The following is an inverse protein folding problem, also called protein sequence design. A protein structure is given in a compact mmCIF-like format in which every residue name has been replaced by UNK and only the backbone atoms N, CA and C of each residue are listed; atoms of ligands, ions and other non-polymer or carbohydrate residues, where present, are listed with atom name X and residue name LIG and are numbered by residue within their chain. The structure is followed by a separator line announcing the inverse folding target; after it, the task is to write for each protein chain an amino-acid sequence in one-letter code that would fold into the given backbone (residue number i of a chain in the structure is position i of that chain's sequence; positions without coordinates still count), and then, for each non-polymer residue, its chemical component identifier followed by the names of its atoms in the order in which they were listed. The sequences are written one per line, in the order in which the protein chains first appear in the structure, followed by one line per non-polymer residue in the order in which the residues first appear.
data_IF_478371140199
#
_entry.id   IF_478371140199
#
_cell.length_a   1.000
_cell.length_b   1.000
_cell.length_c   1.000
_cell.angle_alpha   90.00
_cell.angle_beta   90.00
_cell.angle_gamma   90.00
#
_symmetry.space_group_name_H-M   'P 1'
#
loop_
_entity.id
_entity.type
_entity.pdbx_description
1 polymer ?
#
# COMPACT_ATOMS: atom_id res chain seq x y z
N UNK A 1 3.69 4.89 12.93
CA UNK A 1 3.05 3.73 13.11
C UNK A 1 3.23 2.24 11.98
N UNK A 2 2.24 2.71 11.37
CA UNK A 2 1.79 1.80 10.05
C UNK A 2 3.08 1.50 8.99
N UNK A 3 3.76 2.88 8.56
CA UNK A 3 4.24 2.59 7.49
C UNK A 3 6.09 1.79 8.11
N UNK A 4 6.27 1.81 8.78
CA UNK A 4 7.41 0.53 9.21
C UNK A 4 6.91 -0.95 9.36
N UNK A 5 5.74 -1.41 9.91
CA UNK A 5 5.20 -2.94 9.46
C UNK A 5 5.38 -3.31 8.05
N UNK A 6 4.79 -1.74 7.31
CA UNK A 6 4.41 -2.43 5.44
C UNK A 6 6.00 -2.87 4.98
N UNK A 7 6.40 -1.63 5.28
CA UNK A 7 7.94 -2.04 4.87
C UNK A 7 8.85 -2.99 5.32
N UNK A 8 9.29 -3.60 6.48
CA UNK A 8 9.05 -4.73 7.36
C UNK A 8 8.66 -5.84 6.46
N UNK A 9 7.36 -6.23 6.51
CA UNK A 9 6.57 -7.50 6.16
C UNK A 9 7.25 -7.23 4.65
N UNK A 10 7.25 -6.27 3.51
CA UNK A 10 7.95 -6.36 2.47
C UNK A 10 9.04 -6.76 2.18
N UNK A 11 9.74 -6.54 3.39
CA UNK A 11 11.48 -6.93 3.25
C UNK A 11 11.12 -8.22 3.40
N UNK A 12 10.89 -8.80 4.21
CA UNK A 12 10.54 -10.14 4.88
C UNK A 12 10.00 -11.58 3.29
N UNK A 13 8.68 -10.82 3.42
CA UNK A 13 8.29 -11.41 2.17
C UNK A 13 8.80 -11.65 0.52
N UNK A 14 9.93 -10.45 0.51
CA UNK A 14 10.52 -10.43 -0.35
C UNK A 14 11.98 -11.20 -0.37
N UNK A 15 12.72 -11.04 0.61
CA UNK A 15 13.65 -12.79 0.78
C UNK A 15 13.45 -14.19 1.08
N UNK A 16 11.93 -14.07 1.81
CA UNK A 16 11.57 -15.84 1.74
C UNK A 16 11.06 -16.23 0.51
N UNK A 17 10.05 -14.77 -0.28
CA UNK A 17 9.39 -15.72 -1.55
C UNK A 17 9.73 -15.55 -2.97
N UNK A 18 10.55 -16.33 -3.41
CA UNK A 18 10.49 -16.03 -5.02
C UNK A 18 9.22 -16.01 -5.74
N UNK A 19 8.58 -17.08 -5.58
CA UNK A 19 7.16 -17.56 -6.61
C UNK A 19 6.20 -17.22 -5.60
N UNK A 20 5.33 -16.76 -6.03
CA UNK A 20 3.91 -16.39 -5.00
C UNK A 20 4.18 -15.36 -3.96
N UNK A 21 5.15 -14.09 -4.14
CA UNK A 21 5.11 -12.93 -3.53
C UNK A 21 3.91 -11.95 -3.13
N UNK A 22 3.19 -11.84 -4.66
CA UNK A 22 2.08 -10.86 -4.37
C UNK A 22 1.02 -11.46 -3.64
N UNK A 23 1.00 -13.34 -3.69
CA UNK A 23 -0.60 -13.90 -2.84
C UNK A 23 0.43 -13.21 -1.23
N UNK A 24 1.54 -13.86 -0.76
CA UNK A 24 1.83 -13.52 0.51
C UNK A 24 1.98 -12.43 0.86
N UNK A 25 2.01 -11.31 -0.08
CA UNK A 25 1.86 -9.95 0.52
C UNK A 25 0.48 -9.76 0.45
N UNK A 26 -0.30 -10.54 -0.49
CA UNK A 26 -1.74 -10.12 -0.19
C UNK A 26 -2.41 -10.66 1.31
N UNK A 27 -1.83 -11.66 1.52
CA UNK A 27 -1.78 -12.54 3.03
C UNK A 27 -1.71 -11.75 3.80
N UNK A 28 -0.10 -11.30 4.14
CA UNK A 28 0.05 -10.21 4.94
C UNK A 28 -0.97 -9.01 5.18
N UNK A 29 -1.75 -8.05 4.32
CA UNK A 29 -2.19 -7.08 4.16
C UNK A 29 -3.10 -7.32 4.56
N UNK A 30 -4.16 -8.81 4.32
CA UNK A 30 -5.06 -9.25 4.77
C UNK A 30 -4.84 -9.27 6.19
N UNK A 31 -3.87 -9.79 6.68
CA UNK A 31 -4.30 -9.68 8.14
C UNK A 31 -3.54 -8.83 8.94
N UNK A 32 -2.78 -7.87 8.90
CA UNK A 32 -3.11 -6.03 9.10
C UNK A 32 -4.48 -6.08 9.02
N UNK A 33 -4.90 -5.98 8.43
CA UNK A 33 -6.76 -5.21 8.16
C UNK A 33 -7.26 -6.21 8.95
N UNK A 34 -7.23 -7.38 9.09
CA UNK A 34 -8.01 -8.53 10.43
C UNK A 34 -7.86 -7.99 11.95
N UNK A 35 -6.19 -7.63 11.77
CA UNK A 35 -6.01 -7.12 13.07
C UNK A 35 -6.52 -6.07 13.51
N UNK A 36 -6.60 -4.90 12.86
CA UNK A 36 -7.39 -3.47 12.71
C UNK A 36 -9.04 -3.73 13.19
N UNK A 37 -9.51 -4.52 12.30
CA UNK A 37 -10.88 -5.18 12.97
C UNK A 37 -11.36 -5.38 14.38
N UNK A 38 -9.96 -6.31 14.93
CA UNK A 38 -10.54 -7.30 16.24
C UNK A 38 -9.70 -5.91 17.16
N UNK A 39 -8.71 -5.76 16.98
CA UNK A 39 -7.83 -4.56 17.73
C UNK A 39 -8.73 -3.15 18.04
N UNK A 40 -9.60 -2.73 17.08
CA UNK A 40 -10.16 -1.42 17.43
C UNK A 40 -11.26 -1.65 18.56
N UNK A 41 -12.14 -2.58 17.75
CA UNK A 41 -13.00 -2.73 18.92
C UNK A 41 -12.99 -3.35 20.06
N UNK A 42 -11.73 -4.23 20.18
CA UNK A 42 -11.32 -4.10 21.96
C UNK A 42 -10.96 -3.53 22.75
N UNK A 43 -10.03 -2.46 21.64
CA UNK A 43 -9.94 -1.43 22.67
C UNK A 43 -10.47 -0.43 23.11
N UNK A 44 -11.79 0.12 22.20
CA UNK A 44 -13.16 0.66 22.00
C UNK A 44 -13.51 0.06 23.62
N UNK A 45 -13.96 -1.47 23.92
CA UNK A 45 -13.99 -2.14 25.15
C UNK A 45 -13.57 -1.63 26.87
N UNK A 46 -12.14 -1.89 26.37
CA UNK A 46 -11.03 -1.86 27.48
C UNK A 46 -11.28 -0.06 27.67
N UNK A 47 -11.28 0.61 26.91
CA UNK A 47 -11.16 1.74 27.37
C UNK A 47 -12.58 2.18 28.01
N UNK A 48 -13.67 1.43 27.40
CA UNK A 48 -15.30 1.89 28.43
C UNK A 48 -15.22 1.07 29.80
N UNK A 49 -14.41 -0.17 29.66
CA UNK A 49 -14.28 -0.67 31.00
C UNK A 49 -13.25 0.02 32.26
N UNK A 50 -12.28 0.54 31.84
CA UNK A 50 -10.81 0.27 32.50
C UNK A 50 -10.22 1.81 32.12
N UNK A 51 -11.01 2.64 31.31
CA UNK A 51 -10.14 4.30 31.10
C UNK A 51 -9.22 3.72 29.89
N UNK A 52 -9.13 4.97 29.66
CA UNK A 52 -7.86 4.95 28.45
C UNK A 52 -6.49 4.75 28.76
N UNK A 53 -5.99 4.83 30.14
CA UNK A 53 -4.88 4.60 30.72
C UNK A 53 -4.81 3.15 30.62
N UNK A 54 -5.42 2.59 31.59
CA UNK A 54 -5.41 0.83 31.59
C UNK A 54 -5.27 0.27 30.31
N UNK A 55 -6.47 0.70 29.68
CA UNK A 55 -6.36 0.27 27.73
C UNK A 55 -4.93 0.00 27.21
N UNK A 56 -3.97 1.44 27.76
CA UNK A 56 -2.87 1.33 26.73
C UNK A 56 -1.83 0.59 27.34
N UNK A 57 -1.80 0.08 28.46
CA UNK A 57 -1.24 -0.49 29.94
C UNK A 57 -1.36 -2.29 29.30
N UNK A 58 -2.85 -2.56 28.97
CA UNK A 58 -3.11 -3.90 28.79
C UNK A 58 -3.25 -4.51 26.89
N UNK A 59 -3.07 -3.26 26.20
CA UNK A 59 -2.73 -3.86 25.01
C UNK A 59 -1.09 -3.75 24.98
N UNK A 60 -0.57 -2.96 25.41
CA UNK A 60 0.99 -2.84 25.23
C UNK A 60 1.42 -4.59 26.43
N UNK A 61 0.81 -4.57 26.97
CA UNK A 61 1.06 -6.12 27.62
C UNK A 61 1.01 -6.98 26.90
N UNK A 62 -0.32 -7.27 26.53
CA UNK A 62 -0.90 -7.92 25.01
C UNK A 62 0.37 -7.74 24.21
N UNK A 63 0.11 -6.95 23.75
CA UNK A 63 1.34 -7.22 22.32
C UNK A 63 2.91 -7.48 23.36
N UNK A 64 3.06 -7.32 24.02
CA UNK A 64 4.76 -7.94 24.40
C UNK A 64 4.80 -9.28 24.71
N UNK A 65 3.17 -9.63 25.70
CA UNK A 65 3.84 -11.04 26.16
C UNK A 65 3.13 -12.17 24.41
N UNK A 66 2.73 -11.62 23.81
CA UNK A 66 1.95 -12.55 22.46
C UNK A 66 2.75 -12.78 21.34
N UNK A 67 2.94 -10.97 20.84
CA UNK A 67 3.88 -11.12 19.55
C UNK A 67 5.74 -10.94 19.57
N UNK A 68 6.04 -9.94 20.83
CA UNK A 68 7.62 -10.59 21.48
C UNK A 68 7.86 -11.96 21.00
N UNK A 69 7.35 -12.67 21.80
CA UNK A 69 7.80 -14.18 21.92
C UNK A 69 7.89 -15.01 20.08
N UNK A 70 6.66 -14.68 19.65
CA UNK A 70 6.66 -15.68 18.52
C UNK A 70 7.36 -14.71 17.30
N UNK A 71 7.66 -13.16 17.25
CA UNK A 71 8.59 -12.66 16.40
C UNK A 71 10.32 -13.49 16.91
N UNK A 72 10.51 -13.33 18.09
CA UNK A 72 12.12 -13.33 18.46
C UNK A 72 12.67 -15.18 18.25
N UNK A 73 11.29 -15.82 18.12
CA UNK A 73 11.47 -17.18 17.86
C UNK A 73 11.61 -17.92 16.44
N UNK A 74 10.14 -17.03 15.47
CA UNK A 74 9.73 -17.91 14.25
C UNK A 74 10.30 -16.79 13.40
N UNK A 75 10.40 -15.50 13.36
CA UNK A 75 10.98 -14.15 12.26
C UNK A 75 12.62 -14.04 12.00
N UNK A 76 12.91 -14.61 11.19
CA UNK A 76 14.02 -14.40 10.80
C UNK A 76 14.42 -13.65 9.61
N UNK A 77 15.44 -12.75 9.46
CA UNK A 77 15.47 -11.85 8.15
C UNK A 77 15.59 -12.66 6.85
N UNK A 78 16.09 -13.55 6.64
CA UNK A 78 16.72 -13.99 5.57
C UNK A 78 16.73 -15.81 5.70
N UNK A 79 15.98 -16.29 4.85
CA UNK A 79 16.24 -18.02 4.69
C UNK A 79 17.62 -18.52 4.81
N UNK A 80 18.63 -17.56 4.39
CA UNK A 80 20.17 -18.06 4.60
C UNK A 80 20.73 -18.33 6.70
N UNK A 81 19.95 -17.49 7.10
CA UNK A 81 20.18 -17.94 8.09
C UNK A 81 19.42 -19.32 9.08
N UNK A 82 19.06 -20.12 8.13
CA UNK A 82 18.40 -21.39 8.62
C UNK A 82 18.56 -22.10 7.65
N UNK A 83 19.86 -21.95 6.85
CA UNK A 83 20.31 -22.92 5.77
C UNK A 83 19.67 -22.90 4.61
N UNK A 84 18.47 -22.44 4.49
CA UNK A 84 17.26 -22.80 3.26
C UNK A 84 17.28 -21.87 2.39
N UNK A 85 16.82 -22.11 1.08
CA UNK A 85 17.05 -21.05 -0.19
C UNK A 85 15.40 -20.46 -0.14
N UNK A 86 15.24 -19.86 -0.65
CA UNK A 86 13.90 -18.65 -1.06
C UNK A 86 12.97 -19.85 -1.28
N UNK A 87 11.81 -19.47 -1.33
CA UNK A 87 10.85 -20.39 -2.13
C UNK A 87 10.46 -19.93 -3.16
N UNK A 88 10.34 -20.81 -4.10
CA UNK A 88 10.46 -20.82 -5.59
C UNK A 88 11.66 -20.47 -6.19
N UNK A 89 12.89 -20.65 -5.56
CA UNK A 89 13.81 -20.37 -6.25
C UNK A 89 14.48 -21.59 -7.28
N UNK A 90 15.05 -20.95 -8.61
CA UNK A 90 15.16 -22.44 -9.65
C UNK A 90 14.13 -22.92 -10.35
N UNK A 91 12.22 -22.67 -9.92
CA UNK A 91 11.49 -23.25 -10.11
C UNK A 91 11.42 -22.29 -11.80
N UNK A 92 10.99 -22.69 -13.08
CA UNK A 92 10.62 -22.09 -13.92
C UNK A 92 9.49 -20.62 -14.07
N UNK A 93 8.88 -20.86 -12.82
CA UNK A 93 8.04 -19.70 -12.14
C UNK A 93 8.81 -18.60 -11.92
N UNK A 94 9.80 -19.14 -10.46
CA UNK A 94 10.87 -18.42 -9.96
C UNK A 94 11.96 -17.58 -11.42
N UNK A 95 12.31 -18.50 -12.34
CA UNK A 95 13.35 -18.19 -13.24
C UNK A 95 12.68 -16.85 -14.07
N UNK A 96 10.98 -17.01 -14.21
CA UNK A 96 10.46 -16.25 -15.04
C UNK A 96 9.83 -14.45 -14.46
N UNK A 97 10.32 -14.55 -13.12
CA UNK A 97 10.14 -13.57 -12.19
C UNK A 97 10.82 -13.17 -11.10
N UNK A 98 12.32 -13.95 -11.07
CA UNK A 98 13.42 -13.96 -10.25
C UNK A 98 15.04 -14.01 -10.93
N UNK A 99 14.75 -14.44 -12.40
CA UNK A 99 16.01 -14.65 -13.12
C UNK A 99 17.17 -13.80 -13.17
N UNK A 100 16.86 -12.46 -13.19
CA UNK A 100 17.57 -11.20 -12.45
C UNK A 100 17.35 -10.13 -11.84
N UNK A 101 16.84 -10.54 -10.43
CA UNK A 101 17.50 -9.83 -9.19
C UNK A 101 19.03 -9.63 -8.92
N UNK A 102 19.82 -8.92 -9.42
CA UNK A 102 20.73 -8.32 -9.13
C UNK A 102 21.00 -8.29 -7.14
N UNK A 103 21.87 -9.78 -7.08
CA UNK A 103 22.33 -9.61 -5.50
C UNK A 103 22.92 -8.14 -4.63
N UNK A 104 22.50 -7.04 -5.89
CA UNK A 104 23.26 -5.81 -5.11
C UNK A 104 22.64 -4.90 -4.12
N UNK A 105 22.53 -4.43 -3.87
CA UNK A 105 21.76 -3.40 -3.01
C UNK A 105 22.06 -2.16 -3.74
N UNK A 106 20.73 -1.56 -4.19
CA UNK A 106 20.50 0.07 -4.87
C UNK A 106 20.29 0.89 -3.68
N UNK A 107 21.45 1.85 -3.86
CA UNK A 107 20.88 2.84 -2.41
C UNK A 107 20.05 3.87 -3.36
N UNK A 108 19.39 4.63 -2.49
CA UNK A 108 18.07 5.34 -2.71
C UNK A 108 18.26 6.81 -3.79
N UNK A 109 19.92 6.58 -3.58
CA UNK A 109 20.26 7.97 -4.89
C UNK A 109 20.19 7.48 -6.16
N UNK A 110 20.16 6.27 -6.07
CA UNK A 110 20.22 5.46 -7.68
C UNK A 110 18.57 4.92 -8.16
N UNK A 111 18.48 4.71 -7.36
CA UNK A 111 16.54 4.42 -7.62
C UNK A 111 16.05 5.52 -8.30
N UNK A 112 15.85 7.04 -7.99
CA UNK A 112 15.78 8.36 -7.99
C UNK A 112 15.61 8.58 -8.71
N UNK A 113 17.22 8.30 -10.19
CA UNK A 113 17.60 8.52 -11.03
C UNK A 113 16.68 7.37 -11.97
N UNK A 114 16.26 6.81 -11.90
CA UNK A 114 14.87 5.96 -12.56
C UNK A 114 13.90 6.38 -12.44
N UNK A 115 12.79 6.78 -13.54
CA UNK A 115 11.69 7.12 -13.77
C UNK A 115 10.78 6.41 -13.09
N UNK A 116 11.06 4.98 -12.92
CA UNK A 116 9.91 3.79 -12.40
C UNK A 116 9.52 4.45 -11.06
N UNK A 117 11.04 4.67 -9.88
CA UNK A 117 10.66 4.85 -8.90
C UNK A 117 10.12 6.08 -8.34
N UNK A 118 9.83 7.33 -9.42
CA UNK A 118 8.96 8.45 -9.14
C UNK A 118 7.43 8.05 -9.57
N UNK A 119 7.42 7.23 -10.83
CA UNK A 119 6.01 6.58 -10.99
C UNK A 119 5.15 5.69 -9.74
N UNK A 120 6.14 5.04 -8.90
CA UNK A 120 5.66 4.40 -8.34
C UNK A 120 5.44 5.47 -6.85
N UNK A 121 6.09 6.09 -6.60
CA UNK A 121 6.13 7.20 -5.58
C UNK A 121 4.86 7.59 -5.88
N UNK A 122 4.58 8.56 -7.04
CA UNK A 122 3.67 9.22 -6.98
C UNK A 122 2.07 8.56 -7.09
N UNK A 123 1.81 7.30 -7.48
CA UNK A 123 0.84 6.50 -7.44
C UNK A 123 0.63 6.20 -6.34
N UNK A 124 1.63 6.06 -5.49
CA UNK A 124 0.88 5.94 -4.30
C UNK A 124 0.91 6.46 -3.22
N UNK A 125 1.31 8.04 -3.45
CA UNK A 125 1.56 9.05 -2.87
C UNK A 125 -0.91 9.25 -3.05
N UNK A 126 -1.42 8.89 -4.50
CA UNK A 126 -2.54 9.52 -4.47
C UNK A 126 -3.20 8.21 -3.93
N UNK A 127 -2.46 7.28 -3.41
CA UNK A 127 -3.58 6.24 -2.88
C UNK A 127 -3.41 6.80 -1.27
N UNK A 128 -2.47 6.95 -0.98
CA UNK A 128 -2.35 7.65 0.93
C UNK A 128 -3.64 9.09 0.69
N UNK A 129 -3.65 9.96 -0.51
CA UNK A 129 -4.39 10.57 -0.65
C UNK A 129 -5.88 10.43 -0.85
N UNK A 130 -6.38 9.48 -1.89
CA UNK A 130 -7.23 9.21 -1.57
C UNK A 130 -8.27 7.89 -0.80
N UNK A 131 -7.25 7.17 -0.06
CA UNK A 131 -7.29 6.22 0.61
C UNK A 131 -7.42 7.18 2.22
N UNK A 132 -6.67 6.83 2.89
CA UNK A 132 -6.57 7.21 4.79
C UNK A 132 -6.68 8.70 4.45
N UNK A 133 -6.30 9.46 3.39
CA UNK A 133 -6.53 11.23 3.86
C UNK A 133 -8.09 11.58 3.71
N UNK A 134 -8.46 11.04 2.54
CA UNK A 134 -10.01 11.63 1.59
C UNK A 134 -11.06 10.61 2.86
N UNK A 135 -10.62 9.92 2.28
CA UNK A 135 -12.16 8.53 2.47
C UNK A 135 -12.04 8.46 4.31
N UNK A 136 -10.87 7.12 4.53
CA UNK A 136 -11.34 7.30 6.09
C UNK A 136 -11.37 8.68 6.85
N UNK A 137 -10.93 9.93 6.48
CA UNK A 137 -11.57 10.84 7.70
C UNK A 137 -12.70 11.37 7.74
N UNK A 138 -13.04 11.08 5.99
CA UNK A 138 -14.10 12.66 5.76
C UNK A 138 -15.38 11.77 5.25
N UNK A 139 -15.44 10.27 5.23
CA UNK A 139 -16.65 9.17 4.57
C UNK A 139 -17.66 9.82 6.06
N UNK A 140 -17.50 9.65 6.98
CA UNK A 140 -18.08 9.70 8.27
C UNK A 140 -19.14 11.22 7.70
N UNK A 141 -18.60 12.70 8.13
CA UNK A 141 -18.93 13.87 8.15
C UNK A 141 -19.39 13.61 6.81
N UNK A 142 -19.26 13.24 5.59
CA UNK A 142 -19.80 13.24 4.21
C UNK A 142 -21.15 12.42 4.05
N UNK A 143 -21.17 11.18 4.83
CA UNK A 143 -22.18 10.51 4.81
C UNK A 143 -23.65 11.74 5.95
N UNK A 144 -22.86 11.75 6.97
CA UNK A 144 -23.59 12.73 7.94
C UNK A 144 -24.71 14.07 6.94
N UNK A 145 -23.70 14.98 5.97
CA UNK A 145 -23.94 16.07 5.11
C UNK A 145 -25.10 14.89 4.58
N UNK A 146 -25.55 13.62 3.80
CA UNK A 146 -26.39 13.29 2.98
C UNK A 146 -27.11 12.50 3.68
N UNK A 147 -27.84 13.06 5.30
CA UNK A 147 -28.77 12.57 5.62
C UNK A 147 -28.31 11.21 6.32
N UNK A 148 -27.77 10.41 6.70
CA UNK A 148 -27.23 9.11 6.87
C UNK A 148 -26.81 8.82 8.65
N UNK A 149 -27.31 8.52 9.13
CA UNK A 149 -26.79 8.03 10.73
C UNK A 149 -25.43 7.48 10.82
N UNK A 150 -24.82 8.09 11.88
CA UNK A 150 -23.67 7.85 12.10
C UNK A 150 -23.60 6.12 12.29
N UNK A 151 -24.76 5.40 12.80
CA UNK A 151 -24.24 3.72 12.23
C UNK A 151 -24.43 3.50 10.80
N UNK A 152 -24.95 4.22 10.35
CA UNK A 152 -25.04 3.64 9.13
C UNK A 152 -23.62 4.24 7.93
N UNK A 153 -22.87 4.64 8.62
CA UNK A 153 -21.39 5.50 8.32
C UNK A 153 -20.22 4.73 8.52
N UNK A 154 -20.80 4.16 10.17
CA UNK A 154 -19.70 3.32 10.63
C UNK A 154 -20.00 1.59 10.40
N UNK A 155 -21.15 1.02 9.87
CA UNK A 155 -21.62 -0.11 9.03
C UNK A 155 -20.46 0.19 8.11
N UNK A 156 -21.06 1.30 7.11
CA UNK A 156 -19.78 1.15 5.56
C UNK A 156 -18.67 1.06 5.85
N UNK A 157 -17.74 1.59 6.84
CA UNK A 157 -16.54 1.51 7.36
C UNK A 157 -16.21 0.19 7.45
N UNK A 158 -17.43 -0.55 8.46
CA UNK A 158 -16.75 -2.01 8.85
C UNK A 158 -16.98 -2.69 7.68
N UNK A 159 -17.71 -2.73 6.95
CA UNK A 159 -17.95 -3.50 5.48
C UNK A 159 -16.60 -3.00 4.65
N UNK A 160 -16.58 -2.07 4.64
CA UNK A 160 -15.05 -1.59 3.79
C UNK A 160 -13.75 -2.32 4.22
N UNK A 161 -13.14 -2.73 5.89
CA UNK A 161 -12.42 -3.22 5.96
C UNK A 161 -13.06 -4.34 6.01
N UNK A 162 -14.01 -5.41 6.45
CA UNK A 162 -14.10 -6.77 5.84
C UNK A 162 -13.87 -7.03 4.24
N UNK A 163 -13.95 -6.22 3.00
CA UNK A 163 -13.90 -6.33 2.35
C UNK A 163 -12.44 -6.27 1.41
N UNK A 164 -12.14 -5.10 2.27
CA UNK A 164 -10.01 -5.06 2.05
C UNK A 164 -9.45 -6.34 2.30
N UNK A 165 -9.90 -7.14 3.44
CA UNK A 165 -9.24 -8.59 3.63
C UNK A 165 -9.27 -9.79 2.28
N UNK A 166 -10.87 -9.38 1.71
CA UNK A 166 -10.79 -9.98 0.76
C UNK A 166 -10.08 -9.99 -0.88
N UNK A 167 -9.97 -8.02 -0.68
CA UNK A 167 -9.56 -7.86 -2.09
C UNK A 167 -7.66 -7.70 -2.00
N UNK A 168 -7.16 -7.34 -0.75
CA UNK A 168 -5.71 -7.73 -0.80
C UNK A 168 -4.78 -9.11 -0.96
N UNK A 169 -5.94 -10.26 -0.93
CA UNK A 169 -5.34 -11.30 -0.64
C UNK A 169 -5.57 -11.93 -2.51
N UNK A 170 -7.10 -11.28 -2.78
CA UNK A 170 -7.15 -11.61 -4.15
C UNK A 170 -6.31 -10.46 -4.92
N UNK A 171 -5.78 -9.41 -5.03
CA UNK A 171 -4.82 -8.41 -5.34
C UNK A 171 -3.40 -9.38 -5.81
N UNK A 172 -3.19 -9.96 -4.87
CA UNK A 172 -1.83 -10.52 -4.46
C UNK A 172 -1.68 -11.71 -5.59
N UNK A 173 -2.73 -12.37 -5.37
CA UNK A 173 -3.02 -13.38 -6.17
C UNK A 173 -3.29 -13.16 -7.58
N UNK A 174 -3.73 -12.03 -8.33
CA UNK A 174 -3.97 -11.29 -10.06
C UNK A 174 -2.51 -10.98 -9.76
N UNK A 175 -2.00 -10.46 -8.83
CA UNK A 175 -0.13 -9.95 -9.40
C UNK A 175 0.78 -10.96 -9.47
N UNK A 176 0.49 -12.21 -8.89
CA UNK A 176 0.84 -12.91 -9.43
C UNK A 176 0.76 -14.50 -10.69
N UNK A 177 -0.20 -13.81 -11.35
CA UNK A 177 -0.89 -14.32 -12.42
C UNK A 177 -1.14 -13.47 -13.52
N UNK A 178 -1.33 -12.23 -13.69
CA UNK A 178 -1.85 -11.41 -14.35
C UNK A 178 -0.74 -10.48 -14.84
N UNK A 179 0.58 -10.48 -14.12
CA UNK A 179 1.40 -9.07 -13.71
C UNK A 179 0.95 -8.03 -12.98
N UNK A 180 1.79 -7.25 -12.72
CA UNK A 180 1.58 -6.15 -12.12
C UNK A 180 1.03 -4.83 -12.24
N UNK A 181 1.92 -4.28 -13.11
CA UNK A 181 1.22 -3.01 -13.68
C UNK A 181 -0.44 -2.69 -14.56
N UNK A 182 -0.53 -3.66 -15.32
CA UNK A 182 -1.98 -3.89 -15.21
C UNK A 182 -3.04 -4.12 -14.18
N UNK A 183 -3.04 -4.97 -13.17
CA UNK A 183 -3.81 -4.63 -12.11
C UNK A 183 -3.86 -3.69 -11.39
N UNK A 184 -2.20 -2.37 -11.20
CA UNK A 184 -2.20 -1.57 -10.43
C UNK A 184 -2.94 -0.62 -10.91
N UNK A 185 -3.47 -0.40 -12.47
CA UNK A 185 -3.88 0.84 -13.60
C UNK A 185 -5.07 0.50 -12.91
N UNK A 186 -5.71 -1.17 -12.69
CA UNK A 186 -7.12 -1.44 -12.83
C UNK A 186 -7.71 -1.11 -11.61
N UNK A 187 -6.87 -0.73 -10.13
CA UNK A 187 -7.14 -0.98 -8.81
C UNK A 187 -7.55 0.76 -9.05
N UNK A 188 -6.60 1.35 -9.40
CA UNK A 188 -6.26 3.02 -9.73
C UNK A 188 -8.01 3.11 -9.81
N UNK A 189 -8.31 2.83 -11.33
CA UNK A 189 -9.32 3.11 -12.06
C UNK A 189 -10.85 3.00 -10.95
N UNK A 190 -10.56 1.87 -10.87
CA UNK A 190 -12.12 1.16 -9.73
C UNK A 190 -12.22 2.25 -8.84
N UNK A 191 -11.11 2.45 -8.12
CA UNK A 191 -11.10 3.35 -7.24
C UNK A 191 -11.42 4.93 -7.27
N UNK A 192 -11.28 5.60 -9.08
CA UNK A 192 -11.84 6.44 -9.83
C UNK A 192 -13.35 6.25 -9.37
N UNK A 193 -13.22 5.54 -10.13
CA UNK A 193 -15.18 5.19 -10.40
C UNK A 193 -15.65 5.27 -8.86
N UNK A 194 -15.34 4.47 -8.13
CA UNK A 194 -16.33 4.25 -6.79
C UNK A 194 -16.06 5.85 -6.05
N UNK A 195 -15.30 6.25 -6.25
CA UNK A 195 -15.52 7.86 -5.98
C UNK A 195 -16.30 8.68 -6.28
N UNK A 196 -16.61 8.76 -7.57
CA UNK A 196 -17.20 9.24 -8.33
C UNK A 196 -19.09 9.08 -7.94
N UNK A 197 -18.99 7.36 -8.04
CA UNK A 197 -20.24 6.77 -7.44
C UNK A 197 -20.95 6.81 -5.61
N UNK A 198 -19.81 7.24 -5.37
CA UNK A 198 -19.94 8.14 -3.92
C UNK A 198 -20.61 9.31 -3.67
N UNK A 199 -20.18 10.35 -5.10
CA UNK A 199 -20.99 11.16 -4.99
C UNK A 199 -22.95 11.22 -5.68
N UNK A 200 -22.56 9.91 -5.47
CA UNK A 200 -24.49 9.26 -6.19
C UNK A 200 -25.20 8.88 -5.06
N UNK A 201 -24.59 8.73 -3.72
CA UNK A 201 -25.28 7.72 -3.02
C UNK A 201 -26.48 8.67 -2.03
N UNK A 202 -27.42 7.96 -2.14
CA UNK A 202 -28.57 8.22 -1.86
C UNK A 202 -29.54 7.94 -1.02
N UNK A 203 -28.68 6.54 -0.51
CA UNK A 203 -29.80 5.37 0.47
C UNK A 203 -28.74 4.35 0.86
N UNK A 204 -29.26 3.29 2.16
CA UNK A 204 -28.36 3.01 2.48
C UNK A 204 -27.53 1.77 1.75
N UNK A 205 -28.46 0.86 0.76
CA UNK A 205 -27.81 -0.12 -0.26
C UNK A 205 -26.48 0.95 -1.00
N UNK A 206 -26.46 1.81 -1.42
CA UNK A 206 -25.70 2.24 -2.25
C UNK A 206 -24.20 2.66 -1.60
N UNK A 207 -24.50 3.24 -0.05
CA UNK A 207 -23.82 3.60 0.53
C UNK A 207 -22.47 2.34 0.67
N UNK A 208 -23.31 1.18 1.08
CA UNK A 208 -22.89 -0.20 1.80
C UNK A 208 -22.28 -0.99 0.20
N UNK A 209 -22.77 -0.94 -1.02
CA UNK A 209 -22.01 -1.17 -2.09
C UNK A 209 -21.34 -0.23 -2.65
N UNK A 210 -20.74 0.92 -2.28
CA UNK A 210 -19.61 1.87 -2.73
C UNK A 210 -18.63 1.24 -1.19
N UNK A 211 -19.03 0.71 0.00
CA UNK A 211 -18.27 0.76 0.75
C UNK A 211 -17.47 -0.67 0.51
N UNK A 212 -18.21 -1.53 0.30
CA UNK A 212 -17.58 -2.68 -0.35
C UNK A 212 -16.74 -2.78 -1.64
N UNK A 213 -17.37 -2.22 -2.97
CA UNK A 213 -16.48 -2.10 -3.88
C UNK A 213 -15.07 -1.30 -3.31
N UNK A 214 -14.89 0.04 -2.73
CA UNK A 214 -13.98 0.37 -2.46
C UNK A 214 -12.63 -0.01 -1.18
N UNK A 215 -13.77 -0.73 -0.35
CA UNK A 215 -13.27 -2.07 0.45
C UNK A 215 -12.21 -3.00 -0.39
N UNK A 216 -12.83 -3.53 -1.47
CA UNK A 216 -12.11 -4.33 -2.49
C UNK A 216 -11.19 -3.59 -2.76
N UNK A 217 -10.86 -2.38 -2.72
CA UNK A 217 -9.69 -1.99 -3.53
C UNK A 217 -8.94 -1.35 -2.46
N UNK A 218 -9.15 -0.98 -1.39
CA UNK A 218 -8.49 0.34 -0.49
C UNK A 218 -7.14 -0.29 -0.54
N UNK A 219 -6.34 -1.36 0.12
CA UNK A 219 -5.10 -1.88 0.10
C UNK A 219 -4.73 -2.45 -1.06
N UNK A 220 -5.54 -2.65 -2.24
CA UNK A 220 -4.64 -3.99 -3.17
C UNK A 220 -4.17 -3.42 -4.19
N UNK A 221 -4.13 -2.02 -3.85
CA UNK A 221 -2.31 -1.41 -4.28
C UNK A 221 -0.75 -1.97 -3.96
N UNK A 222 -1.32 -2.49 -2.67
CA UNK A 222 -0.06 -2.41 -2.03
C UNK A 222 1.23 -3.76 -2.08
N UNK A 223 0.15 -4.81 -2.94
CA UNK A 223 0.94 -6.25 -3.15
C UNK A 223 1.61 -5.84 -4.50
N UNK A 224 1.25 -4.82 -5.75
CA UNK A 224 1.61 -4.90 -6.62
C UNK A 224 2.86 -4.17 -6.61
N UNK A 225 2.40 -2.67 -6.13
CA UNK A 225 3.17 -1.98 -5.75
C UNK A 225 4.66 -2.60 -5.29
N UNK A 226 4.92 -2.77 -4.17
CA UNK A 226 5.81 -4.38 -3.45
C UNK A 226 6.68 -4.97 -4.36
N UNK A 227 5.46 -5.75 -4.91
CA UNK A 227 6.31 -6.58 -6.19
C UNK A 227 7.02 -5.86 -7.41
N UNK A 228 6.67 -5.05 -7.37
CA UNK A 228 7.11 -4.14 -8.66
C UNK A 228 8.55 -3.77 -7.94
N UNK A 229 8.58 -2.87 -7.30
CA UNK A 229 9.39 -2.20 -6.32
C UNK A 229 10.70 -3.91 -6.24
N UNK A 230 10.37 -4.71 -5.69
CA UNK A 230 11.02 -5.66 -5.68
C UNK A 230 11.62 -5.99 -7.38
N UNK A 231 10.81 -6.54 -8.34
CA UNK A 231 11.42 -6.97 -9.63
C UNK A 231 12.37 -5.60 -10.15
N UNK A 232 12.13 -4.41 -10.20
CA UNK A 232 12.64 -3.39 -10.91
C UNK A 232 14.26 -2.58 -10.03
N UNK A 233 14.24 -3.05 -8.40
CA UNK A 233 15.15 -2.88 -7.92
C UNK A 233 16.02 -3.88 -7.02
N UNK A 234 15.51 -5.11 -7.03
CA UNK A 234 16.36 -6.11 -6.71
C UNK A 234 15.44 -6.35 -5.16
N UNK A 235 15.91 -7.56 -4.61
CA UNK A 235 15.17 -7.74 -3.12
C UNK A 235 15.31 -7.05 -2.37
N UNK A 236 16.77 -7.01 -2.42
CA UNK A 236 17.79 -6.61 -1.26
C UNK A 236 17.35 -4.89 -0.70
N UNK A 237 16.88 -4.08 -1.88
CA UNK A 237 17.00 -2.89 -1.66
C UNK A 237 15.61 -2.58 -1.42
N UNK A 238 14.08 -3.41 -1.61
CA UNK A 238 12.56 -3.73 -1.10
C UNK A 238 12.94 -2.72 0.27
N UNK A 239 13.25 -3.07 1.24
CA UNK A 239 12.87 -2.47 2.43
C UNK A 239 12.68 -0.74 2.06
N UNK A 240 14.35 -0.36 1.88
CA UNK A 240 14.46 1.02 1.87
C UNK A 240 13.82 1.55 0.81
N UNK A 241 13.46 1.24 -0.16
CA UNK A 241 13.03 1.95 -1.70
C UNK A 241 11.10 1.87 -1.25
N UNK A 242 10.64 0.72 -0.60
CA UNK A 242 9.30 0.87 -0.41
C UNK A 242 9.24 1.75 0.86
N UNK A 243 9.99 1.97 1.97
CA UNK A 243 9.76 2.98 2.99
C UNK A 243 9.87 4.51 2.48
N UNK A 244 10.64 4.61 1.44
CA UNK A 244 10.02 5.86 0.73
C UNK A 244 9.23 6.30 0.15
N UNK A 245 8.64 5.06 -1.03
CA UNK A 245 7.63 5.10 -1.47
C UNK A 245 6.31 5.45 -0.63
N UNK A 246 6.42 4.38 0.52
CA UNK A 246 5.13 4.68 1.79
C UNK A 246 5.62 5.87 2.29
N UNK A 247 6.07 6.63 2.42
CA UNK A 247 6.70 8.03 3.01
C UNK A 247 6.02 8.85 2.04
N UNK A 248 6.08 8.85 0.57
CA UNK A 248 5.11 9.57 -0.31
C UNK A 248 3.40 9.15 0.13
N UNK A 249 3.19 7.81 0.27
CA UNK A 249 1.38 7.26 0.49
C UNK A 249 1.60 8.60 2.01
N UNK A 250 2.44 8.79 3.20
CA UNK A 250 2.15 9.27 4.32
C UNK A 250 1.45 11.02 4.00
N UNK A 251 2.91 11.26 3.27
CA UNK A 251 2.37 12.88 2.81
C UNK A 251 1.28 13.03 2.58
N UNK A 252 0.49 12.23 1.35
CA UNK A 252 -0.48 11.75 0.53
C UNK A 252 -1.98 11.52 1.54
N UNK A 253 -1.47 11.21 2.39
CA UNK A 253 -2.63 10.73 3.45
C UNK A 253 -2.58 12.23 4.19
N UNK A 254 -1.70 12.88 4.95
CA UNK A 254 -1.75 13.97 5.27
C UNK A 254 -2.26 15.49 4.49
N UNK A 255 -1.91 15.12 3.12
CA UNK A 255 -2.40 16.46 2.38
C UNK A 255 -4.16 15.83 1.82
N UNK A 256 -4.20 15.21 1.76
CA UNK A 256 -5.65 14.31 1.61
C UNK A 256 -6.45 14.76 2.71
N UNK A 257 -6.34 14.76 4.01
CA UNK A 257 -7.05 15.16 4.84
C UNK A 257 -7.25 16.18 5.02
N UNK A 258 -5.72 16.89 5.12
CA UNK A 258 -6.34 19.03 5.12
C UNK A 258 -7.30 19.24 4.07
N UNK A 259 -6.83 18.75 2.60
CA UNK A 259 -7.70 19.26 1.44
C UNK A 259 -9.18 18.97 1.80
N UNK A 260 -9.38 17.71 2.09
CA UNK A 260 -10.82 17.37 2.48
C UNK A 260 -11.60 18.74 3.48
N UNK A 261 -11.03 19.03 4.40
CA UNK A 261 -11.84 19.82 5.14
C UNK A 261 -11.86 21.52 4.25
N UNK A 262 -10.49 21.44 3.92
CA UNK A 262 -9.87 23.06 3.33
C UNK A 262 -11.51 23.11 2.46
N UNK A 263 -11.38 22.06 1.42
CA UNK A 263 -12.39 22.09 0.32
C UNK A 263 -13.82 22.75 0.99
N UNK A 264 -14.15 21.70 2.35
CA UNK A 264 -15.47 21.29 2.81
C UNK A 264 -15.59 23.34 3.65
N UNK A 265 -14.51 23.78 3.90
CA UNK A 265 -14.64 25.12 4.82
C UNK A 265 -14.99 25.96 3.65
N UNK A 266 -14.40 25.82 2.53
CA UNK A 266 -14.21 26.66 1.25
C UNK A 266 -15.60 26.11 0.67
N UNK A 267 -16.67 25.41 0.72
CA UNK A 267 -17.29 25.20 -0.59
C UNK A 267 -18.76 24.57 0.10
N UNK A 268 -18.36 24.23 1.55
CA UNK A 268 -20.01 23.75 2.46
C UNK A 268 -20.30 22.51 1.82
N UNK A 269 -19.50 21.53 1.20
CA UNK A 269 -19.16 20.23 1.11
C UNK A 269 -18.20 19.48 0.78
N UNK A 270 -18.01 18.18 0.70
CA UNK A 270 -17.03 16.82 0.74
C UNK A 270 -16.91 16.59 -0.74
N UNK A 271 -18.42 17.07 -1.69
CA UNK A 271 -18.21 16.48 -2.91
C UNK A 271 -17.29 16.94 -3.98
N UNK A 272 -16.77 18.00 -4.16
CA UNK A 272 -15.52 18.94 -4.37
C UNK A 272 -13.90 18.13 -4.13
N UNK A 273 -14.19 17.94 -3.00
CA UNK A 273 -12.62 16.92 -2.55
C UNK A 273 -12.88 15.37 -3.29
N UNK A 274 -13.80 14.56 -3.26
CA UNK A 274 -14.47 13.68 -3.39
C UNK A 274 -13.74 13.28 -4.95
N UNK A 275 -14.72 14.35 -5.87
CA UNK A 275 -14.64 14.67 -7.49
C UNK A 275 -12.52 14.69 -7.38
N UNK A 276 -12.21 15.62 -6.52
CA UNK A 276 -10.85 15.79 -6.88
C UNK A 276 -9.53 14.66 -7.02
N UNK A 277 -10.08 13.81 -5.59
CA UNK A 277 -9.38 12.24 -5.51
C UNK A 277 -10.08 11.55 -6.54
N UNK A 278 -11.08 11.52 -7.01
CA UNK A 278 -11.02 10.74 -8.21
C UNK A 278 -10.66 10.49 -9.48
N UNK A 279 -10.26 12.11 -9.94
CA UNK A 279 -9.24 12.46 -10.78
C UNK A 279 -7.66 11.94 -10.72
N UNK A 280 -7.46 12.44 -9.41
CA UNK A 280 -6.15 11.99 -9.11
C UNK A 280 -6.07 10.35 -8.96
N UNK A 281 -7.20 9.74 -9.15
CA UNK A 281 -7.09 8.40 -9.16
C UNK A 281 -6.96 7.88 -10.41
N UNK A 282 -7.78 8.44 -11.55
CA UNK A 282 -7.39 8.15 -12.88
C UNK A 282 -5.83 8.71 -13.11
N UNK A 283 -5.71 9.78 -13.18
CA UNK A 283 -4.24 10.01 -13.21
C UNK A 283 -3.07 9.09 -12.54
N UNK A 284 -3.46 8.50 -11.77
CA UNK A 284 -2.40 7.50 -11.04
C UNK A 284 -2.65 5.87 -11.66
N UNK A 285 -3.58 5.96 -12.70
CA UNK A 285 -4.21 4.51 -13.39
C UNK A 285 -3.47 4.90 -14.54
N UNK A 286 -3.48 6.10 -15.16
CA UNK A 286 -2.29 6.32 -16.36
C UNK A 286 -0.83 6.17 -16.10
N UNK A 287 -0.25 6.72 -15.27
CA UNK A 287 0.83 6.49 -14.35
C UNK A 287 1.28 5.10 -14.26
N UNK A 288 0.23 4.33 -13.88
CA UNK A 288 0.77 3.08 -13.27
C UNK A 288 1.01 2.36 -14.69
N UNK A 289 0.18 2.49 -15.68
CA UNK A 289 0.19 1.83 -17.10
C UNK A 289 1.68 2.14 -18.18
N UNK A 290 2.56 3.55 -17.34
CA UNK A 290 4.10 3.91 -18.01
C UNK A 290 5.01 3.31 -17.35
N UNK A 291 4.31 2.53 -15.65
CA UNK A 291 5.56 1.60 -15.38
C UNK A 291 6.48 0.52 -16.54
N UNK A 292 7.44 0.53 -16.40
CA UNK A 292 8.16 -0.16 -17.26
C UNK A 292 8.98 -1.22 -16.16
N UNK A 293 8.79 -2.59 -16.42
CA UNK A 293 9.21 -3.82 -15.09
C UNK A 293 10.37 -4.48 -15.68
N UNK A 294 11.25 -3.16 -15.54
CA UNK A 294 12.72 -3.72 -16.37
C UNK A 294 13.62 -3.38 -14.96
N UNK A 295 14.19 -4.59 -14.81
CA UNK A 295 15.42 -4.47 -13.84
C UNK A 295 16.47 -3.23 -13.81
N UNK A 296 16.93 -2.84 -12.77
CA UNK A 296 17.69 -1.60 -12.79
C UNK A 296 18.88 -2.07 -13.39
N UNK A 297 19.41 -3.31 -13.13
CA UNK A 297 20.90 -3.54 -13.80
C UNK A 297 20.64 -3.98 -15.62
N UNK A 298 19.82 -4.28 -15.96
CA UNK A 298 19.72 -3.93 -17.57
C UNK A 298 19.29 -2.45 -17.62
N UNK A 299 19.44 -1.83 -17.10
CA UNK A 299 19.45 -0.12 -17.68
C UNK A 299 20.45 0.23 -17.89
N UNK A 300 20.45 0.92 -19.20
CA UNK A 300 22.04 1.71 -19.40
C UNK A 300 22.03 3.03 -18.23
N UNK A 301 23.44 2.78 -17.47
CA UNK A 301 23.64 3.73 -16.27
C UNK A 301 23.58 5.04 -16.92
N UNK A 302 23.33 5.81 -17.13
CA UNK A 302 23.98 7.52 -17.35
C UNK A 302 24.95 7.32 -16.37
N UNK A 303 26.00 6.92 -16.27
CA UNK A 303 27.80 6.91 -16.41
C UNK A 303 27.78 8.52 -16.29
N UNK A 304 27.79 8.79 -14.85
CA UNK A 304 28.13 10.67 -15.10
C UNK A 304 30.14 10.82 -16.15
N UNK A 305 29.48 11.16 -17.13
CA UNK A 305 30.98 11.38 -17.90
C UNK A 305 32.31 11.88 -16.73
N UNK A 306 33.18 11.22 -16.95
CA UNK A 306 34.33 11.64 -15.80
C UNK A 306 34.54 13.28 -16.48
N UNK A 307 34.23 14.27 -15.99
CA UNK A 307 34.65 15.66 -15.82
C UNK A 307 36.36 15.54 -15.91
N UNK A 308 37.08 15.85 -16.64
CA UNK A 308 38.33 15.67 -16.92
C UNK A 308 39.22 14.37 -17.74
N UNK A 309 38.64 14.11 -19.42
CA UNK A 309 39.86 13.31 -20.25
C UNK A 309 40.79 14.60 -20.33
N UNK A 310 42.07 14.17 -20.48
CA UNK A 310 42.96 15.56 -20.94
C UNK A 310 42.70 15.58 -22.63
N UNK A 311 42.26 16.51 -23.19
CA UNK A 311 42.33 16.98 -24.54
C UNK A 311 43.78 16.38 -24.74
N UNK A 312 44.27 15.69 -25.74
CA UNK A 312 45.33 14.65 -26.21
C UNK A 312 45.71 16.29 -27.33
N UNK A 313 46.04 16.81 -27.01
CA UNK A 313 47.38 18.23 -28.04
C UNK A 313 47.95 17.16 -29.14
N UNK A 314 47.22 17.55 -30.16
CA UNK A 314 48.43 16.82 -31.43
C UNK A 314 48.17 18.13 -32.31
#
# INVERSE_FOLDING_TARGET
AGGLGIATTATVAARWFVARRGLILGILGGAMSAGQMLVVPLSMLLITLYGWRASFLWLGVGILALALPVILTFVRDDPADKGLKPYGAGTASGAAFGAVADERRVPVSEAMQVPAFWLLASTFFVCGYTSNGLVLTHLVPHAAEHGFSEMHAAQALGLMGAMNIVGTVLSGWICDRFGRKGPLAFYYCVRGLSLIFLLYVWNVPSLHIFAAIFGLNYISTVPPTTTLTANIFGRLSVGALSGWIFFSHQVGSALGAWAGGAIFDATGSYSWAFLSAAVLAFIASGLSLLIKEVPISTQPTRRPTPAGAPVAAG
#
